data_IF_123324900639
#
_entry.id   IF_123324900639
#
_cell.length_a   1.000
_cell.length_b   1.000
_cell.length_c   1.000
_cell.angle_alpha   90.00
_cell.angle_beta   90.00
_cell.angle_gamma   90.00
#
_symmetry.space_group_name_H-M   'P 1'
#
loop_
_entity.id
_entity.type
_entity.pdbx_description
1 polymer ?
#
# COMPACT_ATOMS: atom_id res chain seq x y z
N UNK A 1 15.41 -15.34 -10.48
CA UNK A 1 16.23 -14.49 -11.20
C UNK A 1 16.46 -14.52 -12.81
N UNK A 2 15.55 -15.29 -13.66
CA UNK A 2 14.90 -14.94 -14.74
C UNK A 2 13.93 -13.81 -15.09
N UNK A 3 12.94 -13.55 -14.49
CA UNK A 3 12.64 -12.37 -14.62
C UNK A 3 13.08 -10.73 -14.38
N UNK A 4 13.98 -10.84 -13.40
CA UNK A 4 14.53 -9.61 -13.62
C UNK A 4 15.68 -9.26 -14.54
N UNK A 5 16.19 -10.17 -14.91
CA UNK A 5 16.93 -10.26 -15.90
C UNK A 5 16.45 -9.95 -17.24
N UNK A 6 15.32 -10.89 -17.70
CA UNK A 6 14.70 -10.36 -18.83
C UNK A 6 13.99 -8.83 -18.70
N UNK A 7 13.47 -9.00 -18.21
CA UNK A 7 12.99 -7.11 -17.42
C UNK A 7 14.11 -5.86 -17.44
N UNK A 8 15.67 -6.65 -17.02
CA UNK A 8 16.65 -5.77 -17.42
C UNK A 8 17.11 -5.55 -18.68
N UNK A 9 16.88 -6.77 -19.22
CA UNK A 9 17.89 -6.73 -20.89
C UNK A 9 16.97 -6.55 -21.90
N UNK A 10 15.51 -6.95 -22.05
CA UNK A 10 14.88 -7.71 -22.95
C UNK A 10 13.61 -7.06 -22.44
N UNK A 11 13.09 -5.32 -22.03
CA UNK A 11 11.97 -5.28 -21.69
C UNK A 11 11.19 -4.95 -22.82
N UNK A 12 9.73 -5.04 -22.26
CA UNK A 12 9.17 -5.28 -23.29
C UNK A 12 8.44 -4.00 -24.53
N UNK A 13 7.95 -3.69 -25.67
CA UNK A 13 8.18 -3.01 -26.39
C UNK A 13 6.70 -2.30 -26.55
N UNK A 14 6.25 -0.94 -26.85
CA UNK A 14 5.56 -0.10 -26.32
C UNK A 14 4.86 0.17 -25.10
N UNK A 15 5.43 0.23 -24.12
CA UNK A 15 5.87 0.34 -22.55
C UNK A 15 6.52 1.42 -22.11
N UNK A 16 5.99 2.18 -20.89
CA UNK A 16 7.88 3.31 -20.60
C UNK A 16 8.60 2.35 -20.23
N UNK A 17 9.46 3.00 -21.29
CA UNK A 17 10.66 1.66 -19.83
C UNK A 17 11.50 2.24 -18.63
N UNK A 18 11.40 0.57 -18.45
CA UNK A 18 11.79 0.67 -16.74
C UNK A 18 12.78 -0.42 -16.56
N UNK A 19 13.87 -0.27 -17.73
CA UNK A 19 14.80 -1.31 -17.49
C UNK A 19 15.96 -0.93 -16.57
N UNK A 20 15.98 0.46 -16.38
CA UNK A 20 17.41 1.28 -14.92
C UNK A 20 16.48 0.16 -13.59
N UNK A 21 15.27 0.54 -13.17
CA UNK A 21 14.69 -0.03 -12.42
C UNK A 21 14.71 -0.78 -12.38
N UNK A 22 14.44 -2.31 -12.98
CA UNK A 22 14.56 -3.74 -12.85
C UNK A 22 16.10 -3.96 -12.79
N UNK A 23 16.83 -3.13 -13.21
CA UNK A 23 18.80 -3.34 -13.18
C UNK A 23 18.95 -3.51 -11.62
N UNK A 24 17.89 -2.24 -11.32
CA UNK A 24 18.60 -1.98 -9.87
C UNK A 24 17.90 -2.73 -8.79
N UNK A 25 16.45 -3.57 -9.02
CA UNK A 25 16.20 -5.03 -8.17
C UNK A 25 16.74 -5.94 -8.77
N UNK A 26 17.57 -5.94 -9.64
CA UNK A 26 18.36 -7.21 -9.85
C UNK A 26 19.18 -7.03 -8.83
N UNK A 27 20.04 -6.15 -9.11
CA UNK A 27 21.27 -5.95 -7.64
C UNK A 27 20.92 -6.44 -6.67
N UNK A 28 19.75 -5.50 -6.38
CA UNK A 28 19.38 -6.25 -4.67
C UNK A 28 18.91 -7.30 -4.61
N UNK A 29 18.34 -7.96 -5.44
CA UNK A 29 18.16 -9.27 -5.89
C UNK A 29 19.62 -10.61 -5.15
N UNK A 30 20.69 -9.97 -5.81
CA UNK A 30 21.71 -10.56 -5.58
C UNK A 30 21.91 -10.17 -4.55
N UNK A 31 22.16 -9.34 -3.92
CA UNK A 31 22.84 -8.79 -2.27
C UNK A 31 21.44 -9.67 -1.74
N UNK A 32 20.63 -9.49 -1.97
CA UNK A 32 19.42 -10.64 -1.12
C UNK A 32 19.81 -11.91 -0.77
N UNK A 33 20.39 -12.80 -2.47
CA UNK A 33 20.91 -14.15 -2.19
C UNK A 33 22.55 -14.12 -1.52
N UNK A 34 23.02 -13.39 -1.88
CA UNK A 34 24.53 -13.26 -1.06
C UNK A 34 24.27 -13.22 1.03
N UNK A 35 23.67 -12.21 1.03
CA UNK A 35 23.25 -11.77 2.34
C UNK A 35 22.85 -12.94 3.26
N UNK A 36 21.36 -13.95 2.36
CA UNK A 36 20.61 -15.01 3.32
C UNK A 36 21.54 -16.20 2.55
N UNK A 37 22.63 -16.53 1.69
CA UNK A 37 22.98 -17.75 1.49
C UNK A 37 22.02 -18.61 0.53
N UNK A 38 20.79 -17.66 -0.19
CA UNK A 38 19.93 -18.36 -1.36
C UNK A 38 20.83 -18.91 -2.40
N UNK A 39 20.18 -19.72 -3.76
CA UNK A 39 20.62 -19.93 -4.57
C UNK A 39 19.95 -19.14 -5.18
N UNK A 40 20.31 -18.19 -6.56
CA UNK A 40 19.33 -17.36 -6.79
C UNK A 40 18.71 -17.78 -7.99
N UNK A 41 19.06 -19.33 -8.47
CA UNK A 41 18.00 -19.76 -9.66
C UNK A 41 17.28 -20.62 -8.69
N UNK A 42 17.19 -20.87 -7.27
CA UNK A 42 16.00 -21.88 -6.13
C UNK A 42 14.97 -20.66 -5.97
N UNK A 43 15.31 -19.15 -6.01
CA UNK A 43 14.47 -18.05 -5.58
C UNK A 43 13.31 -17.73 -6.69
N UNK A 44 11.75 -18.12 -6.16
CA UNK A 44 10.67 -18.01 -6.97
C UNK A 44 10.22 -16.42 -7.01
N UNK A 45 9.19 -15.77 -7.99
CA UNK A 45 8.70 -14.66 -7.35
C UNK A 45 7.18 -14.47 -9.14
N UNK A 46 7.13 -13.11 -8.90
CA UNK A 46 6.04 -12.87 -9.92
C UNK A 46 6.95 -12.76 -11.39
N UNK A 47 5.70 -12.56 -12.49
CA UNK A 47 6.31 -12.27 -13.67
C UNK A 47 7.27 -10.57 -13.42
N UNK A 48 7.05 -9.87 -12.51
CA UNK A 48 7.93 -8.99 -12.34
C UNK A 48 8.88 -8.92 -11.44
N UNK A 49 8.60 -9.38 -10.73
CA UNK A 49 9.93 -10.05 -9.62
C UNK A 49 9.93 -10.23 -8.07
N UNK A 50 8.60 -10.15 -7.92
CA UNK A 50 8.06 -10.31 -6.53
C UNK A 50 7.91 -11.05 -5.68
N UNK A 51 8.54 -11.47 -4.52
CA UNK A 51 9.28 -12.51 -3.91
C UNK A 51 8.34 -12.61 -2.80
N UNK A 52 7.58 -13.72 -2.36
CA UNK A 52 6.91 -14.22 -1.25
C UNK A 52 5.71 -13.94 -1.12
N UNK A 53 5.05 -14.61 -0.08
CA UNK A 53 3.59 -14.10 0.52
C UNK A 53 3.25 -12.53 0.91
N UNK A 54 4.32 -11.85 0.66
CA UNK A 54 3.75 -10.47 0.53
C UNK A 54 3.55 -10.09 -0.51
N UNK A 55 4.76 -10.57 -1.62
CA UNK A 55 4.98 -9.81 -2.80
C UNK A 55 5.91 -8.51 -2.96
N UNK A 56 6.42 -8.98 -2.00
CA UNK A 56 7.29 -7.48 -2.01
C UNK A 56 8.82 -7.84 -3.08
N UNK A 57 9.39 -6.31 -3.86
CA UNK A 57 10.41 -6.71 -4.38
C UNK A 57 11.73 -6.68 -4.29
N UNK A 58 13.21 -7.09 -4.46
CA UNK A 58 13.89 -7.14 -3.62
C UNK A 58 14.69 -6.37 -2.33
N UNK A 59 14.54 -4.85 -3.64
CA UNK A 59 14.71 -3.71 -2.58
C UNK A 59 13.91 -3.60 -1.43
N UNK A 60 12.55 -3.99 -1.49
CA UNK A 60 11.66 -3.81 -0.47
C UNK A 60 12.39 -4.80 0.60
N UNK A 61 12.19 -6.04 0.51
CA UNK A 61 12.86 -7.37 1.27
C UNK A 61 13.73 -6.58 1.59
N UNK A 62 14.79 -6.34 1.33
CA UNK A 62 16.24 -5.71 2.33
C UNK A 62 15.95 -4.60 3.02
N UNK A 63 14.95 -3.52 2.40
CA UNK A 63 14.86 -2.75 3.76
C UNK A 63 13.74 -2.61 4.40
N UNK A 64 12.62 -3.75 4.55
CA UNK A 64 11.61 -4.06 5.40
C UNK A 64 11.40 -5.02 6.12
N UNK A 65 11.72 -6.29 5.28
CA UNK A 65 11.84 -7.53 5.85
C UNK A 65 12.23 -7.71 6.96
N UNK A 66 11.61 -8.36 8.04
CA UNK A 66 11.77 -8.41 9.77
C UNK A 66 11.80 -9.98 9.73
N UNK A 67 12.83 -10.63 10.64
CA UNK A 67 12.71 -12.04 10.83
C UNK A 67 11.95 -11.38 12.69
N UNK A 68 10.61 -12.15 12.40
CA UNK A 68 9.75 -11.61 13.30
C UNK A 68 9.50 -12.90 14.42
N UNK A 69 9.70 -14.19 14.08
CA UNK A 69 10.01 -15.24 14.97
C UNK A 69 11.19 -15.59 16.01
N UNK A 70 12.20 -14.53 15.59
CA UNK A 70 13.33 -14.43 16.34
C UNK A 70 14.12 -16.03 15.94
N UNK A 71 14.05 -16.50 14.74
CA UNK A 71 14.92 -17.80 14.28
C UNK A 71 16.58 -17.79 13.81
N UNK A 72 17.11 -16.25 13.52
CA UNK A 72 17.77 -15.92 12.79
C UNK A 72 17.84 -15.90 11.20
N UNK A 73 16.89 -16.33 10.90
CA UNK A 73 16.59 -16.03 9.21
C UNK A 73 15.20 -15.22 8.75
N UNK A 74 15.26 -14.69 7.60
CA UNK A 74 13.79 -14.14 7.44
C UNK A 74 12.97 -15.12 6.02
N UNK A 75 12.45 -15.69 5.92
CA UNK A 75 11.29 -16.62 5.14
C UNK A 75 10.11 -16.09 5.11
N UNK A 76 10.35 -15.10 3.98
CA UNK A 76 8.86 -13.95 3.40
C UNK A 76 8.18 -15.09 2.30
N UNK A 77 8.60 -16.51 2.20
CA UNK A 77 8.36 -17.50 1.11
C UNK A 77 7.66 -18.55 2.18
N UNK A 78 7.83 -19.22 3.03
CA UNK A 78 7.26 -20.07 4.11
C UNK A 78 6.72 -19.64 5.33
N UNK A 79 7.67 -18.38 5.83
CA UNK A 79 7.12 -18.23 7.31
C UNK A 79 6.25 -16.96 7.13
N UNK A 80 4.36 -17.84 7.26
CA UNK A 80 3.70 -15.92 7.48
C UNK A 80 4.19 -15.50 8.88
N UNK A 81 4.74 -15.58 9.66
CA UNK A 81 5.19 -15.04 10.92
C UNK A 81 5.75 -13.75 10.62
N UNK A 82 7.16 -14.34 9.47
CA UNK A 82 7.67 -12.96 8.82
C UNK A 82 6.81 -12.48 8.20
N UNK A 83 6.77 -12.59 7.26
CA UNK A 83 5.52 -12.19 6.61
C UNK A 83 4.63 -10.91 6.95
N UNK A 84 3.88 -11.06 8.61
CA UNK A 84 3.35 -10.56 9.20
C UNK A 84 3.75 -9.58 9.44
N UNK A 85 5.00 -9.58 10.15
CA UNK A 85 6.39 -8.39 11.00
C UNK A 85 6.85 -7.80 9.73
N UNK A 86 7.44 -8.75 8.61
CA UNK A 86 7.63 -7.67 7.36
C UNK A 86 6.63 -6.56 6.79
N UNK A 87 5.51 -6.73 6.53
CA UNK A 87 3.96 -6.08 6.17
C UNK A 87 3.80 -4.83 6.98
N UNK A 88 3.90 -5.72 8.27
CA UNK A 88 3.87 -4.34 9.57
C UNK A 88 4.71 -3.36 9.61
N UNK A 89 5.82 -4.00 9.24
CA UNK A 89 7.09 -2.96 9.83
C UNK A 89 7.16 -2.38 8.05
N UNK A 90 7.26 -3.06 7.02
CA UNK A 90 6.40 -1.84 5.70
C UNK A 90 5.64 -0.70 6.30
N UNK A 91 4.43 -0.79 6.70
CA UNK A 91 3.41 0.03 7.11
C UNK A 91 3.81 1.22 8.11
N UNK A 92 4.46 0.48 8.63
CA UNK A 92 5.23 1.33 10.03
C UNK A 92 5.76 2.93 9.27
N UNK A 93 7.15 2.09 8.59
CA UNK A 93 7.99 3.22 7.57
C UNK A 93 6.94 4.06 7.00
N UNK A 94 6.44 3.61 6.21
CA UNK A 94 4.93 4.48 5.36
C UNK A 94 4.04 5.17 6.21
N UNK A 95 4.45 5.47 7.44
CA UNK A 95 3.42 6.58 8.02
C UNK A 95 2.11 5.86 8.59
N UNK A 96 1.97 4.59 8.58
CA UNK A 96 0.67 3.76 9.44
C UNK A 96 0.64 4.37 11.00
N UNK A 97 -0.68 4.80 11.05
CA UNK A 97 -0.62 5.35 13.01
C UNK A 97 -1.70 4.57 13.36
N UNK A 98 -1.55 3.63 14.36
CA UNK A 98 -1.99 2.40 14.98
C UNK A 98 -3.44 3.07 15.22
N UNK A 99 -3.36 4.26 16.11
CA UNK A 99 -4.92 4.79 16.81
C UNK A 99 -5.77 4.98 15.78
N UNK A 100 -4.97 5.57 14.35
CA UNK A 100 -6.11 5.89 13.47
C UNK A 100 -7.09 5.09 12.59
N UNK A 101 -8.11 5.40 11.86
CA UNK A 101 -9.08 4.31 10.88
C UNK A 101 -8.14 4.94 9.52
N UNK A 102 -8.29 4.12 8.73
CA UNK A 102 -7.93 4.06 7.26
C UNK A 102 -8.73 5.61 6.90
N UNK A 103 -9.84 5.22 6.93
CA UNK A 103 -10.47 6.93 6.09
C UNK A 103 -11.67 7.17 7.30
N UNK A 104 -12.64 8.43 7.32
CA UNK A 104 -13.60 8.94 7.50
C UNK A 104 -14.56 8.78 6.59
N UNK A 105 -16.18 8.49 6.60
CA UNK A 105 -17.21 8.95 5.94
C UNK A 105 -17.67 10.46 5.51
N UNK A 106 -17.23 10.76 4.45
CA UNK A 106 -17.67 12.45 4.21
C UNK A 106 -18.52 12.24 3.24
N UNK A 107 -19.61 13.43 3.19
CA UNK A 107 -20.26 14.02 2.34
C UNK A 107 -19.71 15.25 1.24
N UNK A 108 -19.50 14.88 -0.15
CA UNK A 108 -18.60 16.00 -0.72
C UNK A 108 -19.01 17.60 -0.66
N UNK A 109 -18.39 18.60 -1.17
CA UNK A 109 -19.27 19.78 -1.22
C UNK A 109 -20.16 19.98 -2.34
N UNK A 110 -20.64 20.95 -2.41
CA UNK A 110 -21.93 20.90 -3.43
C UNK A 110 -21.17 21.93 -4.70
N UNK A 111 -20.27 22.51 -3.98
CA UNK A 111 -19.45 23.62 -4.79
C UNK A 111 -18.58 22.97 -5.72
N UNK A 112 -18.81 22.72 -7.12
CA UNK A 112 -17.89 21.84 -7.97
C UNK A 112 -16.75 22.60 -8.11
N UNK A 113 -16.15 23.77 -7.67
CA UNK A 113 -14.52 24.22 -7.61
C UNK A 113 -13.83 23.62 -6.18
N UNK A 114 -14.59 23.48 -5.24
CA UNK A 114 -14.80 23.12 -4.13
C UNK A 114 -14.02 21.47 -4.18
N UNK A 115 -14.64 20.96 -4.99
CA UNK A 115 -14.92 19.79 -5.27
C UNK A 115 -13.59 19.44 -5.91
N UNK A 116 -13.40 20.05 -7.08
CA UNK A 116 -12.30 20.04 -7.96
C UNK A 116 -10.78 20.17 -7.33
N UNK A 117 -11.00 20.93 -5.98
CA UNK A 117 -9.79 21.36 -5.58
C UNK A 117 -9.55 20.12 -4.28
N UNK A 118 -10.72 19.78 -3.71
CA UNK A 118 -10.03 18.43 -2.81
C UNK A 118 -9.80 17.17 -4.08
N UNK A 119 -10.24 16.98 -4.70
CA UNK A 119 -9.99 15.67 -5.78
C UNK A 119 -8.77 15.64 -6.27
N UNK A 120 -8.12 17.23 -6.24
CA UNK A 120 -6.60 17.45 -7.18
C UNK A 120 -5.64 16.76 -6.26
N UNK A 121 -5.35 16.63 -5.09
CA UNK A 121 -4.36 15.81 -4.85
C UNK A 121 -4.47 14.56 -5.16
N UNK A 122 -5.42 13.72 -5.28
CA UNK A 122 -5.87 12.69 -5.44
C UNK A 122 -5.41 11.84 -4.42
N UNK A 123 -4.76 10.49 -3.81
CA UNK A 123 -4.75 10.04 -3.18
C UNK A 123 -3.61 10.34 -2.06
N UNK A 124 -3.33 11.78 -1.85
CA UNK A 124 -2.01 11.92 -0.90
C UNK A 124 -3.48 13.13 0.21
N UNK A 125 -2.74 12.44 1.23
CA UNK A 125 -3.40 13.35 2.50
C UNK A 125 -3.24 15.05 2.69
N UNK A 126 -3.55 15.90 2.44
CA UNK A 126 -3.44 16.92 1.96
C UNK A 126 -4.30 18.26 2.70
N UNK A 127 -5.36 17.95 2.63
CA UNK A 127 -6.31 18.97 3.60
C UNK A 127 -6.56 18.33 5.29
N UNK A 128 -6.53 19.50 6.14
CA UNK A 128 -7.22 18.96 7.48
C UNK A 128 -8.56 19.25 7.58
N UNK A 129 -9.03 18.44 8.36
CA UNK A 129 -10.76 18.29 8.54
C UNK A 129 -11.48 19.62 8.70
N UNK A 130 -10.64 20.74 9.06
CA UNK A 130 -10.74 22.20 9.39
C UNK A 130 -11.25 22.73 7.65
N UNK A 131 -10.56 22.25 6.80
CA UNK A 131 -10.28 22.89 5.25
C UNK A 131 -11.09 22.25 4.58
N UNK A 132 -11.64 20.92 4.87
CA UNK A 132 -12.30 20.09 3.67
C UNK A 132 -14.00 20.75 4.54
N UNK A 133 -13.88 20.86 5.57
CA UNK A 133 -15.01 21.59 6.30
C UNK A 133 -15.57 22.87 5.76
N UNK A 134 -14.72 23.96 5.81
CA UNK A 134 -14.51 25.43 4.98
C UNK A 134 -14.86 25.32 3.40
N UNK A 135 -14.71 24.21 3.01
CA UNK A 135 -14.64 23.84 1.53
C UNK A 135 -16.26 23.37 1.07
N UNK A 136 -16.82 22.95 2.58
CA UNK A 136 -17.99 23.07 2.21
C UNK A 136 -18.48 21.13 2.49
N UNK A 137 -17.47 20.53 2.64
CA UNK A 137 -17.54 19.22 2.73
C UNK A 137 -18.33 18.54 4.22
N UNK A 138 -18.76 17.38 4.49
CA UNK A 138 -19.26 17.02 5.92
C UNK A 138 -18.98 16.17 5.92
N UNK A 139 -18.05 15.71 7.33
CA UNK A 139 -17.25 14.73 7.39
C UNK A 139 -18.19 13.76 9.08
N UNK A 140 -18.03 12.98 9.19
CA UNK A 140 -18.36 12.39 10.30
C UNK A 140 -17.89 12.85 11.74
N UNK A 141 -18.43 12.89 12.56
CA UNK A 141 -18.09 12.99 14.20
C UNK A 141 -16.91 12.95 14.36
N UNK A 142 -16.22 11.37 14.35
CA UNK A 142 -14.68 11.19 14.48
C UNK A 142 -14.05 11.90 13.65
N UNK A 143 -14.55 12.07 12.38
CA UNK A 143 -13.61 12.33 10.90
C UNK A 143 -13.24 13.89 11.84
N UNK A 144 -14.80 14.95 12.30
CA UNK A 144 -14.36 16.28 12.29
C UNK A 144 -12.83 16.74 13.48
N UNK A 145 -13.34 15.71 14.39
CA UNK A 145 -11.90 15.66 15.66
C UNK A 145 -10.53 14.95 15.24
N UNK A 146 -10.31 14.51 13.52
CA UNK A 146 -9.37 14.13 13.19
C UNK A 146 -8.31 15.03 12.92
N UNK A 147 -7.06 14.85 13.79
CA UNK A 147 -6.36 15.97 13.33
C UNK A 147 -4.64 15.46 12.83
N UNK A 148 -4.75 14.65 11.61
CA UNK A 148 -3.80 14.16 10.68
C UNK A 148 -4.59 15.03 9.48
N UNK A 149 -3.68 14.81 8.60
CA UNK A 149 -4.41 15.19 6.98
C UNK A 149 -5.35 14.62 6.60
N UNK A 150 -6.14 14.59 5.81
CA UNK A 150 -6.86 13.87 4.77
C UNK A 150 -6.80 14.11 3.42
N UNK A 151 -7.28 13.33 2.96
CA UNK A 151 -7.38 13.16 1.26
C UNK A 151 -8.90 12.89 0.77
N UNK A 152 -9.29 13.37 -0.04
CA UNK A 152 -11.04 13.10 -0.77
C UNK A 152 -10.63 12.14 -1.48
N UNK A 153 -10.84 11.43 -1.37
CA UNK A 153 -10.97 9.78 -2.54
C UNK A 153 -11.92 9.29 -2.98
N UNK A 154 -11.90 9.83 -4.45
CA UNK A 154 -13.23 8.94 -4.93
C UNK A 154 -13.05 7.76 -5.65
N UNK A 155 -14.02 7.24 -5.54
CA UNK A 155 -13.61 5.66 -6.23
C UNK A 155 -15.11 5.58 -7.11
N UNK A 156 -14.85 5.29 -8.85
CA UNK A 156 -16.68 4.99 -9.49
C UNK A 156 -16.65 3.53 -9.43
N UNK A 157 -17.79 3.51 -9.41
CA UNK A 157 -18.84 2.02 -9.16
C UNK A 157 -19.14 1.76 -10.85
N UNK A 158 -19.04 2.14 -12.07
CA UNK A 158 -19.50 1.76 -13.29
C UNK A 158 -20.70 2.87 -13.10
N UNK A 159 -22.00 2.29 -13.08
CA UNK A 159 -22.95 2.46 -13.26
C UNK A 159 -24.26 3.06 -11.55
N UNK A 160 -23.26 2.45 -10.70
CA UNK A 160 -23.58 3.15 -9.67
C UNK A 160 -22.91 4.33 -8.89
N UNK A 161 -23.87 4.45 -7.79
CA UNK A 161 -23.18 5.77 -7.29
C UNK A 161 -21.85 5.41 -6.82
N UNK A 162 -20.99 6.47 -7.08
CA UNK A 162 -19.32 6.83 -6.57
C UNK A 162 -19.52 6.62 -5.05
N UNK A 163 -17.91 5.99 -4.65
CA UNK A 163 -17.77 6.09 -3.02
C UNK A 163 -16.92 7.15 -2.82
N UNK A 164 -17.15 7.96 -1.78
CA UNK A 164 -16.42 8.97 -1.45
C UNK A 164 -15.97 8.52 -0.66
N UNK A 165 -14.56 8.95 0.46
CA UNK A 165 -14.49 8.79 1.46
C UNK A 165 -13.03 9.46 2.23
N UNK A 166 -13.13 10.11 2.93
CA UNK A 166 -11.51 11.00 3.85
C UNK A 166 -10.84 10.03 4.57
N UNK A 167 -9.70 9.80 3.42
CA UNK A 167 -8.62 9.11 3.74
C UNK A 167 -7.41 9.57 4.50
N UNK A 168 -7.19 8.74 5.55
CA UNK A 168 -6.14 9.39 6.28
C UNK A 168 -4.88 8.61 6.39
N UNK A 169 -3.71 9.06 6.17
CA UNK A 169 -2.37 8.85 6.32
C UNK A 169 -2.06 6.84 6.44
N UNK A 170 -3.09 6.66 7.06
CA UNK A 170 -3.04 4.86 7.08
C UNK A 170 -3.71 4.55 5.88
N UNK A 171 -4.75 5.08 5.03
CA UNK A 171 -5.48 4.63 3.79
C UNK A 171 -3.96 4.95 2.73
N UNK A 172 -2.87 6.02 2.81
CA UNK A 172 -1.81 6.42 1.86
C UNK A 172 -1.02 5.73 2.16
N UNK A 173 -0.76 5.22 3.47
CA UNK A 173 0.26 3.72 3.98
C UNK A 173 0.07 2.70 2.70
N UNK A 174 -1.05 1.99 2.63
CA UNK A 174 -1.36 1.04 1.92
C UNK A 174 -1.54 1.27 0.54
N UNK A 175 -1.58 2.60 0.40
CA UNK A 175 -1.33 2.88 -1.24
C UNK A 175 0.35 2.83 -1.63
N UNK A 176 0.84 2.94 -0.53
CA UNK A 176 2.35 2.64 -1.15
C UNK A 176 3.19 1.06 -1.11
N UNK A 177 2.04 0.14 -0.33
CA UNK A 177 2.28 -1.28 -1.11
C UNK A 177 1.67 -1.65 -2.87
N UNK A 178 0.90 -0.18 -3.46
CA UNK A 178 -0.12 -0.82 -4.52
C UNK A 178 -0.60 0.74 -5.01
N UNK A 179 0.00 1.33 -5.70
CA UNK A 179 -0.69 2.93 -6.18
C UNK A 179 -2.06 2.88 -6.60
N UNK A 180 -2.55 2.63 -5.87
CA UNK A 180 -4.27 2.70 -6.63
C UNK A 180 -4.98 2.74 -5.37
N UNK A 181 -6.12 3.46 -5.32
CA UNK A 181 -7.63 3.51 -4.29
C UNK A 181 -8.08 2.66 -4.06
N UNK A 182 -8.47 1.99 -5.30
CA UNK A 182 -9.28 0.88 -5.60
C UNK A 182 -8.66 -0.61 -4.93
N UNK A 183 -7.74 -0.79 -5.13
CA UNK A 183 -6.39 -1.64 -4.43
C UNK A 183 -6.63 -1.13 -2.47
N UNK A 184 -6.23 -0.07 -2.35
CA UNK A 184 -6.34 0.12 -1.10
C UNK A 184 -7.73 -0.02 -0.25
N UNK A 185 -8.84 0.69 -0.87
CA UNK A 185 -10.22 0.62 -0.34
C UNK A 185 -10.32 -1.10 -0.24
N UNK A 186 -10.09 -2.33 -1.54
CA UNK A 186 -10.59 -3.27 -1.38
C UNK A 186 -9.82 -4.21 -0.11
N UNK A 187 -8.39 -3.92 0.12
CA UNK A 187 -8.14 -4.42 1.09
C UNK A 187 -7.89 -3.76 2.40
N UNK A 188 -8.37 -2.89 2.62
CA UNK A 188 -9.57 -2.23 4.40
C UNK A 188 -10.73 -3.09 4.33
N UNK A 189 -11.46 -2.57 3.38
CA UNK A 189 -12.66 -3.65 3.62
C UNK A 189 -12.30 -4.99 3.85
N UNK A 190 -11.56 -5.77 3.27
CA UNK A 190 -11.30 -7.12 3.19
C UNK A 190 -11.24 -7.74 4.73
N UNK A 191 -9.57 -6.61 5.43
CA UNK A 191 -9.21 -6.73 6.90
C UNK A 191 -10.10 -6.59 7.60
N UNK A 192 -11.13 -5.76 7.40
CA UNK A 192 -12.03 -5.21 8.42
C UNK A 192 -13.42 -6.62 8.21
N UNK A 193 -13.50 -6.93 7.30
CA UNK A 193 -14.42 -7.95 7.41
C UNK A 193 -13.79 -9.55 7.75
N UNK A 194 -12.37 -9.52 7.44
CA UNK A 194 -11.71 -10.88 8.30
C UNK A 194 -11.70 -10.63 9.69
N UNK A 195 -11.09 -9.25 10.54
CA UNK A 195 -11.46 -8.93 11.54
C UNK A 195 -12.79 -9.46 12.46
N UNK A 196 -13.46 -8.88 11.88
CA UNK A 196 -15.19 -8.96 12.30
C UNK A 196 -15.88 -10.54 12.51
N UNK A 197 -15.27 -11.11 11.40
CA UNK A 197 -15.26 -12.94 11.44
C UNK A 197 -13.92 -13.74 12.10
N UNK A 198 -13.01 -13.22 12.46
CA UNK A 198 -12.33 -13.93 13.37
C UNK A 198 -12.43 -13.56 14.85
N UNK A 199 -13.44 -11.88 15.13
CA UNK A 199 -14.05 -11.71 16.56
C UNK A 199 -15.26 -12.84 16.92
N UNK A 200 -16.37 -12.94 16.18
CA UNK A 200 -16.96 -14.10 16.22
C UNK A 200 -16.87 -15.59 16.40
N UNK A 201 -15.38 -15.65 15.85
CA UNK A 201 -15.11 -17.36 15.77
C UNK A 201 -14.94 -17.49 17.66
N UNK A 202 -14.67 -16.32 18.57
CA UNK A 202 -13.64 -16.20 19.53
C UNK A 202 -14.99 -15.85 20.50
#
# INVERSE_FOLDING_TARGET
LDVLTTLTLDFPKGRSDRSAYFRAELGEFLKLCQEQQLQPDAVLGSYAGAIGLPQFMPSSIRRYAVDFDADGHIDLLRSPVDAIGSVAHFLAEHGWQPAWPAYFDIKPPQDEQALAKLLAPDIVPSFSAADMQGLGAALSASGQNHTGPLALVLLQNGSDAPTLVAGTSNFYAITRYNQSSYYAMAVIQLGEVVSREAARSN
#
